data_IF_461770888007
#
_entry.id   IF_461770888007
#
_cell.length_a   1.000
_cell.length_b   1.000
_cell.length_c   1.000
_cell.angle_alpha   90.00
_cell.angle_beta   90.00
_cell.angle_gamma   90.00
#
_symmetry.space_group_name_H-M   'P 1'
#
loop_
_entity.id
_entity.type
_entity.pdbx_description
1 polymer ?
#
# COMPACT_ATOMS: atom_id res chain seq x y z
N UNK A 1 30.31 -21.80 5.49
CA UNK A 1 29.94 -22.61 3.94
C UNK A 1 29.78 -23.77 4.23
N UNK A 2 28.57 -24.12 3.98
CA UNK A 2 27.57 -25.11 4.48
C UNK A 2 26.50 -25.75 2.70
N UNK A 3 27.63 -26.09 2.17
CA UNK A 3 26.35 -26.78 1.26
C UNK A 3 25.37 -27.74 1.73
N UNK A 4 24.14 -26.73 2.14
CA UNK A 4 22.79 -27.50 2.28
C UNK A 4 22.12 -28.36 1.19
N UNK A 5 22.55 -29.53 0.49
CA UNK A 5 22.25 -30.07 -0.45
C UNK A 5 20.91 -29.39 -0.96
N UNK A 6 21.21 -29.08 -2.22
CA UNK A 6 19.98 -28.77 -3.48
C UNK A 6 19.76 -30.48 -3.39
N UNK A 7 19.09 -31.00 -3.47
CA UNK A 7 18.42 -32.21 -3.70
C UNK A 7 17.63 -31.96 -4.77
N UNK A 8 18.22 -32.40 -6.00
CA UNK A 8 17.74 -31.91 -7.12
C UNK A 8 16.40 -32.76 -7.44
N UNK A 9 15.51 -31.62 -7.88
CA UNK A 9 14.47 -32.34 -8.05
C UNK A 9 14.18 -33.28 -9.27
N UNK A 10 13.37 -34.12 -9.18
CA UNK A 10 13.48 -34.78 -10.23
C UNK A 10 12.96 -34.64 -11.61
N UNK A 11 13.37 -34.48 -12.57
CA UNK A 11 12.91 -34.00 -14.05
C UNK A 11 11.49 -34.69 -14.66
N UNK A 12 10.61 -34.62 -14.45
CA UNK A 12 9.55 -34.73 -14.46
C UNK A 12 8.73 -33.96 -15.49
N UNK A 13 7.93 -34.74 -16.92
CA UNK A 13 7.15 -33.58 -17.30
C UNK A 13 6.31 -32.52 -16.70
N UNK A 14 6.06 -32.27 -15.67
CA UNK A 14 4.72 -31.49 -14.73
C UNK A 14 6.04 -30.10 -14.17
N UNK A 15 6.88 -30.88 -13.89
CA UNK A 15 7.91 -30.27 -13.05
C UNK A 15 8.71 -29.75 -14.21
N UNK A 16 9.34 -30.31 -15.34
CA UNK A 16 10.17 -29.57 -16.72
C UNK A 16 8.91 -27.49 -16.75
N UNK A 17 7.55 -28.28 -17.29
CA UNK A 17 6.45 -27.30 -17.22
C UNK A 17 6.09 -26.43 -16.25
N UNK A 18 6.13 -26.58 -14.63
CA UNK A 18 6.46 -25.94 -13.69
C UNK A 18 7.99 -24.61 -13.69
N UNK A 19 9.13 -25.05 -13.68
CA UNK A 19 10.14 -24.49 -13.40
C UNK A 19 10.12 -23.41 -15.06
N UNK A 20 9.26 -23.75 -16.31
CA UNK A 20 9.41 -23.43 -17.58
C UNK A 20 8.37 -22.09 -16.84
N UNK A 21 7.31 -22.18 -16.20
CA UNK A 21 6.40 -21.24 -15.68
C UNK A 21 6.65 -20.23 -15.13
N UNK A 22 7.44 -20.87 -13.85
CA UNK A 22 8.40 -20.10 -13.22
C UNK A 22 9.40 -18.87 -13.50
N UNK A 23 10.52 -19.48 -15.08
CA UNK A 23 11.16 -18.41 -15.76
C UNK A 23 10.41 -18.00 -16.42
N UNK A 24 9.75 -17.68 -17.19
CA UNK A 24 8.83 -17.16 -17.89
C UNK A 24 7.77 -16.26 -16.93
N UNK A 25 7.40 -16.54 -15.55
CA UNK A 25 6.69 -15.28 -15.18
C UNK A 25 8.11 -14.29 -14.49
N UNK A 26 9.07 -14.72 -14.38
CA UNK A 26 9.91 -13.81 -14.01
C UNK A 26 10.52 -12.44 -15.35
N UNK A 27 9.77 -12.90 -16.26
CA UNK A 27 10.13 -11.71 -17.22
C UNK A 27 9.19 -11.09 -17.93
N UNK A 28 7.60 -11.09 -17.03
CA UNK A 28 6.36 -10.22 -16.98
C UNK A 28 6.99 -8.95 -16.43
N UNK A 29 6.54 -7.72 -16.69
CA UNK A 29 6.19 -7.06 -16.08
C UNK A 29 5.40 -6.97 -14.85
N UNK A 30 5.62 -6.49 -13.53
CA UNK A 30 4.52 -6.54 -12.42
C UNK A 30 3.83 -6.10 -12.37
N UNK A 31 2.45 -7.02 -12.06
CA UNK A 31 1.14 -6.88 -12.04
C UNK A 31 0.45 -8.12 -12.16
N UNK A 32 -0.68 -8.25 -12.70
CA UNK A 32 -1.88 -9.36 -12.16
C UNK A 32 -1.70 -10.59 -13.23
N UNK A 33 -0.58 -10.68 -14.62
CA UNK A 33 -0.37 -11.40 -15.64
C UNK A 33 1.20 -12.50 -14.60
N UNK A 34 1.85 -11.57 -14.58
CA UNK A 34 2.93 -12.05 -13.44
C UNK A 34 2.10 -13.35 -12.42
N UNK A 35 1.36 -12.58 -11.52
CA UNK A 35 0.64 -13.18 -10.13
C UNK A 35 0.04 -14.44 -11.11
N UNK A 36 -0.92 -14.27 -12.04
CA UNK A 36 -1.39 -15.59 -12.60
C UNK A 36 -0.43 -16.44 -13.12
N UNK A 37 0.58 -16.34 -13.44
CA UNK A 37 1.50 -16.98 -13.88
C UNK A 37 2.31 -18.43 -12.59
N UNK A 38 2.35 -17.30 -12.06
CA UNK A 38 3.48 -17.86 -10.45
C UNK A 38 1.97 -18.89 -9.71
N UNK A 39 0.77 -18.09 -10.37
CA UNK A 39 -0.59 -19.44 -9.42
C UNK A 39 -0.74 -20.19 -10.37
N UNK A 40 -0.66 -20.31 -11.70
CA UNK A 40 -0.76 -21.54 -12.31
C UNK A 40 0.40 -22.41 -12.16
N UNK A 41 1.52 -21.92 -11.67
CA UNK A 41 2.90 -23.15 -11.45
C UNK A 41 2.55 -23.74 -10.00
N UNK A 42 1.55 -22.96 -8.95
CA UNK A 42 1.44 -23.49 -8.16
C UNK A 42 0.21 -24.11 -7.92
N UNK A 43 -0.55 -24.28 -9.08
CA UNK A 43 -2.05 -25.07 -9.04
C UNK A 43 -1.21 -26.52 -10.02
N UNK A 44 -0.34 -26.69 -10.54
CA UNK A 44 0.45 -27.84 -11.12
C UNK A 44 0.91 -28.64 -10.31
N UNK A 45 1.95 -27.73 -9.43
CA UNK A 45 2.40 -28.22 -8.69
C UNK A 45 1.58 -28.96 -7.01
N UNK A 46 0.53 -28.63 -7.43
CA UNK A 46 -0.56 -29.14 -6.24
C UNK A 46 -1.16 -30.16 -6.58
N UNK A 47 -1.32 -29.93 -7.93
CA UNK A 47 -2.11 -31.03 -8.63
C UNK A 47 -1.47 -32.64 -8.53
N UNK A 48 0.08 -32.31 -8.68
CA UNK A 48 0.94 -33.52 -8.73
C UNK A 48 1.50 -33.65 -6.96
N UNK A 49 0.83 -32.94 -6.43
CA UNK A 49 1.32 -33.08 -4.50
C UNK A 49 2.48 -32.75 -4.34
N UNK A 50 3.49 -32.07 -5.03
CA UNK A 50 4.75 -32.01 -4.83
C UNK A 50 5.16 -30.54 -4.16
N UNK A 51 5.31 -30.66 -2.63
CA UNK A 51 5.48 -29.98 -1.96
C UNK A 51 6.81 -28.87 -1.75
N UNK A 52 7.69 -29.40 -2.67
CA UNK A 52 9.02 -28.58 -2.83
C UNK A 52 8.90 -27.57 -3.93
N UNK A 53 8.34 -28.30 -5.02
CA UNK A 53 7.69 -27.13 -6.49
C UNK A 53 6.99 -26.26 -5.54
N UNK A 54 5.50 -26.81 -4.86
CA UNK A 54 4.65 -26.05 -4.64
C UNK A 54 5.05 -24.43 -3.81
N UNK A 55 6.27 -24.96 -2.99
CA UNK A 55 6.93 -23.81 -1.43
C UNK A 55 7.46 -22.75 -2.83
N UNK A 56 8.56 -23.64 -3.76
CA UNK A 56 9.48 -22.75 -4.31
C UNK A 56 8.22 -21.73 -5.46
N UNK A 57 7.02 -22.27 -5.42
CA UNK A 57 6.19 -21.51 -6.84
C UNK A 57 5.65 -19.83 -5.59
N UNK A 58 5.33 -20.20 -4.31
CA UNK A 58 4.48 -19.66 -3.95
C UNK A 58 5.89 -18.56 -2.99
N UNK A 59 7.28 -18.99 -2.96
CA UNK A 59 8.09 -18.00 -2.70
C UNK A 59 8.29 -17.04 -3.74
N UNK A 60 8.20 -17.55 -5.19
CA UNK A 60 8.07 -16.39 -6.04
C UNK A 60 6.72 -15.74 -6.31
N UNK A 61 5.74 -16.19 -5.80
CA UNK A 61 4.71 -15.68 -5.87
C UNK A 61 4.20 -14.44 -5.21
N UNK A 62 4.84 -14.93 -3.78
CA UNK A 62 4.98 -13.56 -2.65
C UNK A 62 5.46 -12.36 -3.01
N UNK A 63 6.83 -11.83 -3.59
CA UNK A 63 6.92 -10.53 -4.44
C UNK A 63 5.53 -9.99 -5.18
N UNK A 64 5.84 -10.92 -6.39
CA UNK A 64 4.38 -10.76 -7.26
C UNK A 64 3.42 -10.16 -7.13
N UNK A 65 2.51 -10.76 -6.03
CA UNK A 65 1.14 -9.94 -4.82
C UNK A 65 1.96 -9.27 -4.43
N UNK A 66 3.03 -8.76 -3.79
CA UNK A 66 2.69 -7.37 -3.40
C UNK A 66 2.68 -6.37 -4.15
N UNK A 67 4.17 -6.23 -5.43
CA UNK A 67 3.97 -5.93 -6.94
C UNK A 67 2.39 -5.68 -7.29
N UNK A 68 1.98 -6.63 -7.04
CA UNK A 68 0.53 -6.29 -8.07
C UNK A 68 -0.79 -5.36 -7.36
N UNK A 69 -0.63 -5.44 -6.46
CA UNK A 69 -1.23 -4.62 -4.74
C UNK A 69 -2.29 -5.73 -4.18
N UNK A 70 -1.85 -7.18 -4.55
CA UNK A 70 -2.92 -8.72 -3.96
C UNK A 70 -2.45 -9.32 -2.96
N UNK A 71 -2.34 -8.55 -1.55
CA UNK A 71 -1.91 -9.07 -0.24
C UNK A 71 -2.92 -10.16 0.42
N UNK A 72 -4.17 -10.57 -0.20
CA UNK A 72 -4.64 -11.34 0.19
C UNK A 72 -3.94 -12.64 0.07
N UNK A 73 -3.86 -12.57 -1.29
CA UNK A 73 -2.91 -14.14 -2.15
C UNK A 73 -1.64 -14.28 -1.36
N UNK A 74 -1.20 -12.84 -1.12
CA UNK A 74 0.23 -13.32 -0.34
C UNK A 74 -0.11 -13.63 1.25
N UNK A 75 -0.66 -13.34 1.87
CA UNK A 75 -1.22 -13.82 3.06
C UNK A 75 -1.71 -15.31 2.99
N UNK A 76 -2.16 -15.69 1.89
CA UNK A 76 -2.55 -16.94 1.61
C UNK A 76 -1.57 -17.72 0.91
N UNK A 77 -0.34 -17.61 0.42
CA UNK A 77 0.53 -18.23 0.16
C UNK A 77 1.76 -18.17 0.93
N UNK A 78 1.84 -16.95 1.71
CA UNK A 78 3.17 -17.06 2.78
C UNK A 78 2.34 -18.45 4.30
N UNK A 79 1.22 -18.03 4.42
CA UNK A 79 0.61 -19.46 5.41
C UNK A 79 1.27 -20.58 5.51
N UNK A 80 0.82 -20.99 3.85
CA UNK A 80 1.07 -22.31 3.17
C UNK A 80 2.87 -22.67 3.69
N UNK A 81 3.25 -21.57 3.08
CA UNK A 81 4.82 -21.40 3.07
C UNK A 81 5.67 -22.39 4.45
N UNK A 82 4.92 -21.32 5.60
CA UNK A 82 5.13 -21.58 7.09
C UNK A 82 4.35 -22.50 7.47
N UNK A 83 3.81 -22.95 7.31
CA UNK A 83 3.26 -24.45 8.15
C UNK A 83 4.05 -25.64 6.61
N UNK A 84 5.02 -25.86 6.08
CA UNK A 84 5.95 -26.51 5.28
C UNK A 84 7.18 -26.17 6.47
N UNK A 85 7.39 -25.01 6.55
CA UNK A 85 8.97 -24.33 7.35
C UNK A 85 8.76 -25.13 8.96
N UNK A 86 7.41 -25.44 9.29
CA UNK A 86 7.14 -26.00 10.92
C UNK A 86 7.14 -27.31 10.67
N UNK A 87 6.51 -27.41 9.22
CA UNK A 87 6.23 -29.59 9.58
C UNK A 87 7.48 -30.05 9.38
N UNK A 88 8.35 -29.56 8.51
CA UNK A 88 9.68 -30.12 7.99
C UNK A 88 10.90 -28.53 7.67
N UNK A 89 11.46 -28.35 9.01
CA UNK A 89 12.34 -27.29 8.98
C UNK A 89 13.97 -27.30 8.53
N UNK A 90 13.98 -29.20 7.82
CA UNK A 90 15.27 -29.43 7.66
C UNK A 90 15.10 -29.53 6.29
N UNK A 91 14.06 -29.26 5.42
CA UNK A 91 13.98 -29.22 4.04
C UNK A 91 13.49 -27.60 3.41
N UNK A 92 12.62 -27.31 4.57
CA UNK A 92 12.62 -25.61 4.50
C UNK A 92 12.67 -24.81 5.20
N UNK A 93 14.15 -24.22 5.57
CA UNK A 93 14.57 -23.32 6.34
C UNK A 93 13.83 -22.23 6.83
N UNK A 94 13.05 -22.31 8.02
CA UNK A 94 12.00 -20.88 8.38
C UNK A 94 12.73 -19.51 8.53
N UNK A 95 13.99 -19.22 8.44
CA UNK A 95 14.94 -17.85 7.90
C UNK A 95 14.73 -17.54 7.02
N UNK A 96 14.64 -18.76 5.46
CA UNK A 96 14.07 -18.31 4.28
C UNK A 96 13.23 -17.70 3.96
N UNK A 97 12.43 -17.28 4.95
CA UNK A 97 10.75 -16.81 4.26
C UNK A 97 10.55 -15.48 5.69
N UNK A 98 11.61 -15.43 6.22
CA UNK A 98 11.65 -14.17 7.88
C UNK A 98 11.31 -13.18 6.94
N UNK A 99 12.29 -12.68 5.71
CA UNK A 99 12.02 -11.31 5.37
C UNK A 99 10.58 -11.06 4.43
N UNK A 100 10.04 -12.26 3.96
CA UNK A 100 8.58 -11.81 3.33
C UNK A 100 7.71 -11.75 4.71
N UNK A 101 7.71 -12.43 5.73
CA UNK A 101 7.10 -12.12 6.80
C UNK A 101 6.39 -10.98 7.35
N UNK A 102 7.74 -10.13 6.90
CA UNK A 102 7.56 -8.58 7.29
C UNK A 102 6.53 -7.80 6.68
N UNK A 103 6.47 -8.37 5.21
CA UNK A 103 5.56 -7.74 4.36
C UNK A 103 3.82 -8.58 4.62
N UNK A 104 3.87 -9.62 4.75
CA UNK A 104 2.82 -10.22 5.25
C UNK A 104 2.08 -9.67 6.48
N UNK A 105 2.63 -9.05 7.13
CA UNK A 105 2.38 -7.95 8.74
C UNK A 105 2.34 -6.62 8.40
N UNK A 106 2.85 -6.16 7.63
CA UNK A 106 2.73 -4.48 7.53
C UNK A 106 1.10 -4.78 6.52
N UNK A 107 0.78 -5.47 5.44
CA UNK A 107 -0.34 -5.46 4.88
C UNK A 107 -1.72 -6.17 6.10
N UNK A 108 -1.47 -6.75 7.18
CA UNK A 108 -2.06 -7.07 7.66
C UNK A 108 -3.60 -6.21 8.40
N UNK A 109 -2.78 -5.07 8.50
CA UNK A 109 -3.59 -4.03 8.69
C UNK A 109 -4.64 -2.90 7.79
N UNK A 110 -3.91 -3.29 6.59
CA UNK A 110 -4.71 -3.01 5.32
C UNK A 110 -6.84 -3.68 5.25
N UNK A 111 -6.86 -4.59 6.46
CA UNK A 111 -8.30 -5.55 6.26
C UNK A 111 -8.38 -4.98 7.55
N UNK A 112 -10.01 -4.45 7.62
CA UNK A 112 -10.33 -4.21 8.97
C UNK A 112 -11.16 -5.78 9.87
N UNK A 113 -11.19 -6.40 8.71
CA UNK A 113 -11.74 -8.09 9.78
C UNK A 113 -10.33 -8.70 10.15
N UNK A 114 -8.99 -8.29 10.22
CA UNK A 114 -8.32 -8.74 10.47
C UNK A 114 -7.83 -7.82 12.17
N UNK A 115 -8.53 -8.42 13.06
CA UNK A 115 -7.74 -7.55 14.49
C UNK A 115 -6.88 -7.13 14.93
N UNK A 116 -6.55 -5.93 15.74
CA UNK A 116 -5.30 -5.86 16.48
C UNK A 116 -4.74 -6.96 17.33
N UNK A 117 -5.66 -7.77 17.75
CA UNK A 117 -5.32 -9.10 18.68
C UNK A 117 -4.13 -9.96 17.87
N UNK A 118 -4.89 -10.46 16.59
CA UNK A 118 -3.93 -11.03 15.12
C UNK A 118 -3.32 -10.24 14.65
N UNK A 119 -3.15 -8.98 14.45
CA UNK A 119 -1.63 -8.67 14.16
C UNK A 119 -0.71 -8.27 15.48
N UNK A 120 -1.12 -8.02 16.96
CA UNK A 120 -0.22 -8.03 18.11
C UNK A 120 0.39 -10.07 17.85
N UNK A 121 -0.26 -10.76 17.74
CA UNK A 121 0.07 -12.40 17.88
C UNK A 121 1.36 -12.43 16.68
N UNK A 122 0.82 -12.02 15.22
CA UNK A 122 1.51 -11.93 14.33
C UNK A 122 3.49 -11.24 14.36
N UNK A 123 2.92 -9.80 15.23
CA UNK A 123 4.60 -9.03 15.76
C UNK A 123 5.05 -9.62 16.89
N UNK A 124 4.45 -10.66 17.59
CA UNK A 124 4.76 -11.58 18.56
C UNK A 124 6.03 -12.70 18.15
N UNK A 125 4.80 -13.28 17.56
CA UNK A 125 5.75 -14.40 16.70
C UNK A 125 6.98 -14.17 15.74
N UNK A 126 7.02 -13.13 14.92
CA UNK A 126 8.24 -12.43 14.44
C UNK A 126 9.17 -12.11 15.52
N UNK A 127 8.79 -11.62 16.25
CA UNK A 127 10.00 -10.56 17.15
C UNK A 127 10.80 -12.29 17.60
N UNK A 128 9.65 -13.37 18.05
CA UNK A 128 10.63 -14.30 18.47
C UNK A 128 11.61 -15.00 17.66
N UNK A 129 10.92 -15.45 16.24
CA UNK A 129 11.72 -15.82 15.03
C UNK A 129 12.82 -15.08 14.88
N UNK A 130 12.66 -13.96 14.86
CA UNK A 130 14.09 -12.75 14.87
C UNK A 130 15.25 -12.94 15.90
N UNK A 131 14.88 -12.77 16.81
CA UNK A 131 15.28 -13.11 18.17
C UNK A 131 15.93 -14.61 18.48
N UNK A 132 15.59 -15.60 17.16
CA UNK A 132 15.59 -16.78 17.39
C UNK A 132 17.22 -16.85 16.46
N UNK A 133 16.94 -16.05 14.89
CA UNK A 133 17.80 -16.18 14.04
C UNK A 133 19.31 -15.23 13.97
N UNK A 134 19.10 -14.03 15.73
CA UNK A 134 20.09 -14.00 16.56
C UNK A 134 20.37 -11.92 16.00
N UNK A 135 19.09 -11.64 15.97
CA UNK A 135 18.60 -10.14 14.92
C UNK A 135 18.60 -9.49 16.71
N UNK A 136 19.30 -7.75 15.94
CA UNK A 136 19.15 -7.00 17.45
C UNK A 136 17.65 -6.24 17.44
N UNK A 137 16.95 -6.93 16.55
CA UNK A 137 15.09 -6.03 16.24
C UNK A 137 15.06 -5.08 15.70
N UNK A 138 16.01 -4.24 14.82
CA UNK A 138 15.89 -3.26 14.27
C UNK A 138 15.06 -3.05 13.45
N UNK A 139 15.00 -4.03 12.19
CA UNK A 139 13.86 -4.24 11.50
C UNK A 139 12.82 -4.26 12.11
N UNK A 140 12.45 -5.30 13.25
CA UNK A 140 11.07 -5.39 14.19
C UNK A 140 10.43 -4.11 14.43
N UNK A 141 10.98 -3.14 14.98
CA UNK A 141 11.02 -2.16 15.87
C UNK A 141 10.34 -1.30 14.56
N UNK A 142 11.19 -0.99 13.52
CA UNK A 142 10.40 -0.47 12.04
C UNK A 142 9.18 -0.59 11.77
N UNK A 143 9.17 -2.37 12.09
CA UNK A 143 8.00 -3.08 11.31
C UNK A 143 6.61 -2.63 12.24
N UNK A 144 7.08 -2.88 13.52
CA UNK A 144 6.21 -2.46 14.40
C UNK A 144 5.57 -0.87 14.25
N UNK A 145 6.41 0.06 14.17
CA UNK A 145 5.95 1.43 14.02
C UNK A 145 5.15 1.78 12.36
N UNK A 146 5.57 0.80 11.27
CA UNK A 146 4.77 1.07 9.97
C UNK A 146 3.63 0.18 10.34
N UNK A 147 3.08 -0.81 11.36
CA UNK A 147 1.75 -1.23 11.82
C UNK A 147 1.10 0.02 13.02
N UNK A 148 2.09 0.37 13.65
CA UNK A 148 1.18 1.57 14.18
C UNK A 148 0.56 2.69 13.46
N UNK A 149 1.10 2.89 12.89
CA UNK A 149 1.13 4.18 11.53
C UNK A 149 -0.47 3.74 11.02
N UNK A 150 -0.30 2.42 10.35
CA UNK A 150 -1.24 2.14 10.03
C UNK A 150 -2.44 1.82 10.42
N UNK A 151 -2.47 1.28 11.86
CA UNK A 151 -3.31 1.39 12.63
C UNK A 151 -4.35 2.45 13.42
N UNK A 152 -3.20 3.33 13.23
CA UNK A 152 -3.41 4.71 13.67
C UNK A 152 -3.22 4.93 15.07
N UNK A 153 -2.17 4.71 15.88
CA UNK A 153 -1.78 4.37 16.78
C UNK A 153 -0.47 4.98 17.10
N UNK A 154 -0.49 6.78 17.35
CA UNK A 154 0.39 7.54 17.68
C UNK A 154 0.70 7.33 18.68
N UNK A 155 0.70 6.58 19.96
CA UNK A 155 1.70 6.00 21.11
C UNK A 155 2.22 4.82 20.52
N UNK A 156 2.22 4.12 19.60
CA UNK A 156 3.28 2.83 19.94
C UNK A 156 3.98 3.13 19.29
N UNK A 157 3.68 3.87 17.84
CA UNK A 157 4.40 4.41 16.61
C UNK A 157 5.89 5.55 17.35
N UNK A 158 5.64 6.34 18.69
CA UNK A 158 6.02 6.85 19.27
C UNK A 158 7.51 5.96 20.34
N UNK A 159 6.66 4.65 20.72
CA UNK A 159 7.25 3.62 21.30
C UNK A 159 8.54 3.07 20.73
N UNK A 160 7.55 2.71 18.98
CA UNK A 160 8.52 1.89 18.18
C UNK A 160 9.80 2.70 17.84
N UNK A 161 9.19 3.99 17.35
CA UNK A 161 11.10 4.81 16.87
C UNK A 161 11.90 4.32 18.06
N UNK A 162 11.26 5.15 18.97
CA UNK A 162 12.26 4.92 20.08
C UNK A 162 13.36 3.33 20.51
N UNK A 163 13.07 2.90 20.46
CA UNK A 163 13.22 1.24 19.96
C UNK A 163 14.28 0.47 18.84
N UNK A 164 13.39 1.40 17.98
CA UNK A 164 14.56 1.76 16.56
C UNK A 164 15.67 2.13 16.87
N UNK A 165 15.49 3.57 17.42
CA UNK A 165 16.86 4.65 17.08
C UNK A 165 17.90 3.66 18.44
N UNK A 166 17.66 3.44 19.30
CA UNK A 166 18.56 2.38 20.03
C UNK A 166 19.22 1.50 19.78
N UNK A 167 18.31 0.68 18.70
CA UNK A 167 18.45 -1.22 18.45
C UNK A 167 20.08 -0.51 17.03
N UNK A 168 20.93 -1.16 17.30
CA UNK A 168 22.21 -1.05 16.74
C UNK A 168 21.17 -2.11 14.87
N UNK A 169 22.52 -1.85 14.01
CA UNK A 169 22.24 -2.31 12.60
C UNK A 169 22.76 -3.72 12.86
N UNK A 170 21.86 -4.51 11.84
CA UNK A 170 22.32 -6.00 11.77
C UNK A 170 22.28 -6.31 10.71
N UNK A 171 22.47 -7.89 9.64
CA UNK A 171 22.05 -8.28 8.76
C UNK A 171 20.96 -8.40 8.31
N UNK A 172 20.00 -8.41 9.06
CA UNK A 172 18.68 -8.37 8.93
C UNK A 172 17.82 -6.50 8.58
N UNK A 173 18.66 -5.31 9.14
CA UNK A 173 18.39 -4.22 8.83
C UNK A 173 18.12 -3.83 7.34
N UNK A 174 16.74 -3.38 7.16
CA UNK A 174 16.84 -2.74 5.65
C UNK A 174 18.62 -1.41 5.76
N UNK A 175 18.24 -1.37 3.77
CA UNK A 175 18.76 -0.28 3.74
C UNK A 175 18.20 0.81 3.87
N UNK A 176 19.33 1.69 4.19
CA UNK A 176 19.43 3.41 4.12
C UNK A 176 18.39 4.12 3.38
N UNK A 177 18.09 3.77 2.38
CA UNK A 177 16.63 4.75 1.72
C UNK A 177 15.15 3.95 2.39
N UNK A 178 15.04 2.54 2.58
CA UNK A 178 13.92 1.61 3.13
C UNK A 178 13.74 2.61 4.50
N UNK A 179 14.75 2.68 4.92
CA UNK A 179 14.73 3.18 6.52
C UNK A 179 14.32 4.58 7.02
N UNK A 180 14.65 5.39 5.78
CA UNK A 180 14.44 6.42 5.31
C UNK A 180 13.13 7.01 4.95
N UNK A 181 12.12 6.07 3.93
CA UNK A 181 10.88 6.12 3.65
C UNK A 181 9.99 5.77 4.82
N UNK A 182 10.27 4.59 5.26
CA UNK A 182 9.37 4.61 6.98
C UNK A 182 9.69 5.97 7.73
N UNK A 183 11.13 6.14 7.79
CA UNK A 183 11.04 7.55 8.99
C UNK A 183 10.30 8.85 8.51
N UNK A 184 9.89 9.07 7.05
CA UNK A 184 9.02 9.92 6.20
C UNK A 184 7.62 9.58 7.14
N UNK A 185 7.24 8.36 6.53
CA UNK A 185 5.80 8.21 7.12
C UNK A 185 5.47 8.75 8.47
N UNK A 186 6.42 8.00 9.24
CA UNK A 186 6.30 8.98 10.77
C UNK A 186 6.32 9.66 10.97
N UNK A 187 7.18 10.70 9.92
CA UNK A 187 6.91 12.26 10.33
C UNK A 187 5.65 12.62 10.01
N UNK A 188 5.26 12.42 8.79
CA UNK A 188 3.90 12.70 7.95
C UNK A 188 2.86 12.39 8.84
N UNK A 189 2.44 11.13 9.65
CA UNK A 189 1.72 10.49 10.50
C UNK A 189 1.77 11.35 11.66
N UNK A 190 2.55 11.82 12.05
CA UNK A 190 2.71 12.78 13.42
C UNK A 190 2.39 14.31 13.01
N UNK A 191 2.10 14.59 11.30
CA UNK A 191 2.04 16.02 11.05
C UNK A 191 3.38 16.89 11.09
N UNK A 192 4.57 16.16 11.66
CA UNK A 192 6.05 16.99 11.66
C UNK A 192 6.53 17.24 10.09
N UNK A 193 5.59 17.94 9.42
CA UNK A 193 6.29 18.56 8.38
C UNK A 193 7.19 18.82 8.33
N UNK A 194 8.09 19.61 9.06
CA UNK A 194 9.76 20.06 8.74
C UNK A 194 10.53 18.67 8.64
N UNK A 195 9.91 17.73 10.12
CA UNK A 195 11.21 16.43 9.63
C UNK A 195 10.88 15.70 8.77
N UNK A 196 9.84 15.08 8.22
CA UNK A 196 8.92 14.99 6.87
C UNK A 196 10.15 15.50 5.63
N UNK A 197 9.89 16.95 5.63
CA UNK A 197 10.59 17.21 4.72
C UNK A 197 12.13 17.18 4.51
N UNK A 198 13.11 17.02 6.11
CA UNK A 198 13.87 16.82 5.79
C UNK A 198 14.55 15.39 5.68
N UNK A 199 13.55 14.21 5.77
CA UNK A 199 13.99 13.08 5.13
C UNK A 199 13.72 13.49 4.07
N UNK A 200 12.66 13.48 3.25
CA UNK A 200 12.41 13.66 1.77
C UNK A 200 13.23 14.54 0.60
N UNK A 201 14.12 15.39 1.58
CA UNK A 201 14.95 16.48 0.98
C UNK A 201 15.83 15.65 -0.27
N UNK A 202 15.72 14.59 -0.58
CA UNK A 202 16.46 14.12 -2.66
C UNK A 202 15.31 14.17 -3.19
N UNK A 203 13.89 13.95 -2.72
CA UNK A 203 12.85 13.68 -3.35
C UNK A 203 12.60 15.82 -3.51
N UNK A 204 12.19 16.39 -2.60
CA UNK A 204 12.02 17.53 -3.08
C UNK A 204 12.96 18.34 -4.24
N UNK A 205 14.18 17.95 -4.06
CA UNK A 205 15.57 18.47 -5.12
C UNK A 205 15.03 17.26 -6.25
N UNK A 206 14.34 16.56 -6.44
CA UNK A 206 13.92 15.72 -7.64
C UNK A 206 14.80 14.41 -7.81
N UNK A 207 15.76 14.19 -7.33
CA UNK A 207 16.54 12.96 -7.03
C UNK A 207 15.76 11.67 -6.89
N UNK A 208 16.14 10.67 -7.94
CA UNK A 208 15.54 9.85 -7.45
C UNK A 208 16.20 8.69 -7.36
N UNK A 209 16.69 8.29 -6.13
CA UNK A 209 17.58 7.47 -5.41
C UNK A 209 17.13 5.82 -5.33
N UNK A 210 15.41 5.69 -5.36
CA UNK A 210 15.07 4.32 -5.71
C UNK A 210 13.46 4.83 -6.48
N UNK A 211 13.36 3.71 -7.24
CA UNK A 211 12.02 4.34 -8.11
C UNK A 211 10.65 3.96 -7.64
N UNK A 212 10.90 2.77 -6.71
CA UNK A 212 10.19 2.49 -5.58
C UNK A 212 9.35 3.10 -4.60
N UNK A 213 10.49 4.01 -4.14
CA UNK A 213 9.98 5.04 -3.24
C UNK A 213 9.57 6.50 -3.76
N UNK A 214 10.20 6.99 -4.68
CA UNK A 214 10.11 8.06 -5.56
C UNK A 214 8.63 8.79 -5.53
N UNK A 215 7.64 7.00 -6.23
CA UNK A 215 6.56 8.08 -6.59
C UNK A 215 5.24 8.13 -5.35
N UNK A 216 5.53 7.01 -4.51
CA UNK A 216 4.94 7.61 -3.05
C UNK A 216 5.51 8.28 -2.27
N UNK A 217 6.62 8.62 -2.15
CA UNK A 217 6.91 9.68 -1.30
C UNK A 217 6.74 11.78 -2.16
N UNK A 218 6.49 11.40 -3.55
CA UNK A 218 5.83 12.54 -3.97
C UNK A 218 4.45 12.53 -3.51
N UNK A 219 3.56 11.84 -3.42
CA UNK A 219 2.17 11.52 -2.95
C UNK A 219 2.11 11.80 -1.73
N UNK A 220 2.48 11.54 -0.96
CA UNK A 220 2.64 11.88 0.40
C UNK A 220 3.15 13.24 0.85
N UNK A 221 3.84 13.77 -0.11
CA UNK A 221 4.29 15.29 0.27
C UNK A 221 3.33 16.17 -0.80
N UNK A 222 2.33 15.82 -0.89
CA UNK A 222 1.34 16.99 -1.68
C UNK A 222 1.03 17.95 -0.55
N UNK A 223 -0.16 17.30 0.14
CA UNK A 223 -1.27 17.66 1.31
C UNK A 223 0.21 18.54 2.58
N UNK A 224 0.96 17.56 2.53
CA UNK A 224 2.18 18.83 3.49
C UNK A 224 2.47 20.13 2.76
N UNK A 225 2.68 19.91 1.69
CA UNK A 225 3.60 20.93 0.59
C UNK A 225 2.18 21.57 0.57
N UNK A 226 1.11 21.55 0.04
CA UNK A 226 -0.88 22.72 -0.43
C UNK A 226 -0.58 23.02 1.41
N UNK A 227 -0.81 22.22 2.17
CA UNK A 227 -1.37 22.98 3.64
C UNK A 227 -0.31 24.10 4.09
N UNK A 228 0.91 23.96 4.21
CA UNK A 228 2.21 24.44 4.31
C UNK A 228 2.40 25.78 3.56
N UNK A 229 2.07 25.78 2.22
CA UNK A 229 1.69 27.22 1.51
C UNK A 229 2.75 26.94 0.14
N UNK A 230 3.56 25.51 0.47
CA UNK A 230 4.29 25.47 -0.79
C UNK A 230 4.13 25.23 -2.24
N UNK A 231 3.35 25.68 -2.87
CA UNK A 231 2.65 25.11 -4.13
C UNK A 231 3.10 24.90 -5.24
N UNK A 232 4.23 25.67 -5.64
CA UNK A 232 5.61 25.09 -6.14
C UNK A 232 6.20 23.79 -5.95
N UNK A 233 6.72 23.75 -5.09
CA UNK A 233 7.22 22.28 -4.88
C UNK A 233 6.26 21.19 -5.03
N UNK A 234 4.88 21.29 -4.64
CA UNK A 234 4.12 20.41 -4.52
C UNK A 234 3.24 19.88 -5.96
N UNK A 235 3.51 21.22 -6.77
CA UNK A 235 3.36 21.00 -8.58
C UNK A 235 4.12 20.30 -9.06
N UNK A 236 5.54 20.15 -8.68
CA UNK A 236 6.62 19.38 -9.10
C UNK A 236 6.86 18.18 -8.48
N UNK A 237 6.09 17.67 -7.14
CA UNK A 237 5.83 16.68 -6.88
C UNK A 237 5.01 15.71 -7.81
N UNK A 238 4.04 16.63 -7.94
CA UNK A 238 2.84 16.01 -8.70
C UNK A 238 3.14 15.58 -10.24
N UNK A 239 3.78 16.37 -10.79
CA UNK A 239 4.01 16.60 -12.21
C UNK A 239 5.13 15.31 -11.98
N UNK A 240 6.32 14.51 -11.35
CA UNK A 240 7.11 14.48 -11.59
C UNK A 240 7.22 12.80 -10.82
N UNK A 241 5.84 12.86 -9.56
CA UNK A 241 5.46 11.73 -8.73
C UNK A 241 4.68 10.55 -9.65
N UNK A 242 3.77 11.72 -10.16
CA UNK A 242 2.30 10.72 -10.56
C UNK A 242 2.55 9.95 -12.01
N UNK A 243 4.26 10.01 -12.77
CA UNK A 243 4.69 9.00 -13.42
C UNK A 243 4.96 7.79 -13.41
N UNK A 244 5.34 7.55 -11.62
CA UNK A 244 6.00 6.12 -11.09
C UNK A 244 4.57 5.66 -10.31
N UNK A 245 3.90 6.44 -10.37
CA UNK A 245 2.22 5.99 -9.49
C UNK A 245 1.37 5.72 -10.77
N UNK A 246 1.12 6.21 -12.09
CA UNK A 246 0.23 6.09 -12.63
C UNK A 246 -0.49 4.86 -13.51
N UNK A 247 0.36 3.54 -13.30
CA UNK A 247 0.01 2.64 -14.18
C UNK A 247 -0.14 0.94 -13.11
N UNK A 248 0.77 1.40 -11.87
CA UNK A 248 0.18 0.42 -10.59
C UNK A 248 -0.16 -0.05 -10.12
N UNK A 249 -0.77 -0.59 -9.61
CA UNK A 249 -2.57 -0.93 -9.03
C UNK A 249 -2.23 -1.14 -7.97
N UNK A 250 -0.70 -0.73 -7.36
CA UNK A 250 -0.77 -1.48 -6.01
C UNK A 250 -0.53 0.62 -5.20
N UNK A 251 -0.80 1.48 -6.33
CA UNK A 251 -0.94 2.61 -6.04
C UNK A 251 -1.92 3.82 -5.85
N UNK A 252 -2.85 2.76 -6.20
CA UNK A 252 -4.06 3.44 -5.85
C UNK A 252 -4.88 4.43 -4.85
N UNK A 253 -4.14 4.75 -4.20
CA UNK A 253 -4.22 5.37 -2.54
C UNK A 253 -3.28 6.79 -3.31
N UNK A 254 -2.00 6.41 -3.55
CA UNK A 254 -1.02 7.41 -4.28
C UNK A 254 -1.66 8.34 -5.33
N UNK A 255 -2.74 7.41 -6.69
CA UNK A 255 -3.48 8.41 -7.27
C UNK A 255 -4.40 8.94 -6.44
N UNK A 256 -5.04 8.39 -5.28
CA UNK A 256 -6.17 9.48 -4.82
C UNK A 256 -5.54 10.77 -4.12
N UNK A 257 -4.38 10.55 -3.77
CA UNK A 257 -3.65 11.69 -2.71
C UNK A 257 -3.32 12.76 -4.42
N UNK A 258 -3.12 12.09 -5.41
CA UNK A 258 -2.90 13.10 -6.73
C UNK A 258 -4.23 13.66 -7.01
N UNK A 259 -4.82 13.02 -7.24
CA UNK A 259 -6.50 13.62 -7.19
C UNK A 259 -6.69 14.69 -5.89
N UNK A 260 -6.84 14.48 -5.14
CA UNK A 260 -6.91 15.41 -3.82
C UNK A 260 -6.50 16.90 -4.03
N UNK A 261 -5.10 16.48 -4.64
CA UNK A 261 -4.23 17.48 -4.74
C UNK A 261 -4.73 18.66 -5.95
N UNK A 262 -4.96 18.39 -6.60
CA UNK A 262 -5.38 18.29 -8.05
C UNK A 262 -6.63 19.71 -7.60
N UNK A 263 -7.98 18.76 -6.41
CA UNK A 263 -9.05 19.01 -6.39
C UNK A 263 -9.11 20.73 -5.53
N UNK A 264 -7.80 20.72 -4.49
CA UNK A 264 -7.80 21.58 -3.47
C UNK A 264 -7.08 22.49 -4.40
N UNK A 265 -6.21 22.44 -5.38
CA UNK A 265 -5.37 23.23 -6.33
C UNK A 265 -6.49 23.84 -7.25
N UNK A 266 -7.31 23.54 -7.34
CA UNK A 266 -8.23 24.33 -8.45
C UNK A 266 -8.21 23.87 -9.60
N UNK A 267 -7.69 22.48 -10.37
CA UNK A 267 -7.68 21.98 -11.00
C UNK A 267 -8.78 21.26 -11.73
N UNK A 268 -9.71 21.13 -11.69
CA UNK A 268 -10.68 20.31 -12.07
C UNK A 268 -10.92 19.08 -13.55
N UNK A 269 -9.95 19.68 -14.30
CA UNK A 269 -10.25 19.15 -15.21
C UNK A 269 -9.28 18.45 -15.75
N UNK A 270 -8.11 18.60 -15.06
CA UNK A 270 -6.63 17.51 -14.67
C UNK A 270 -7.68 16.15 -13.96
N UNK A 271 -8.23 16.76 -12.42
CA UNK A 271 -8.80 15.58 -11.39
C UNK A 271 -9.83 14.85 -12.44
N UNK A 272 -10.88 15.21 -13.10
CA UNK A 272 -11.53 14.61 -14.00
C UNK A 272 -11.14 13.40 -14.50
N UNK A 273 -9.63 13.76 -15.20
CA UNK A 273 -9.41 12.26 -16.45
C UNK A 273 -8.38 11.58 -14.76
N UNK A 274 -7.83 12.10 -13.87
CA UNK A 274 -7.30 11.05 -13.56
C UNK A 274 -8.45 10.31 -12.67
N UNK A 275 -9.67 10.88 -12.46
CA UNK A 275 -10.35 10.31 -11.63
C UNK A 275 -10.84 8.92 -12.55
N UNK A 276 -11.11 9.39 -14.00
CA UNK A 276 -11.91 8.74 -15.16
C UNK A 276 -10.28 7.32 -15.17
N UNK A 277 -9.05 7.18 -15.39
CA UNK A 277 -8.20 6.57 -15.53
C UNK A 277 -8.24 5.59 -14.38
N UNK A 278 -8.55 6.27 -13.40
CA UNK A 278 -8.08 5.92 -11.82
C UNK A 278 -9.02 4.65 -11.38
N UNK A 279 -10.43 5.54 -10.72
CA UNK A 279 -11.35 5.02 -10.76
C UNK A 279 -11.61 3.09 -11.06
N UNK A 280 -11.57 3.23 -11.96
CA UNK A 280 -12.01 1.49 -12.61
C UNK A 280 -10.52 0.64 -11.61
N UNK A 281 -9.43 1.09 -11.19
CA UNK A 281 -8.62 0.34 -11.08
C UNK A 281 -9.07 0.06 -9.55
N UNK A 282 -9.46 1.27 -8.84
CA UNK A 282 -9.53 1.38 -7.72
C UNK A 282 -10.82 0.92 -6.67
N UNK A 283 -12.38 0.68 -7.66
CA UNK A 283 -12.91 0.02 -7.42
C UNK A 283 -12.77 -1.93 -7.21
N UNK A 284 -11.53 -2.15 -8.20
CA UNK A 284 -10.64 -3.67 -8.36
C UNK A 284 -10.16 -3.97 -7.65
N UNK A 285 -9.60 -2.61 -6.69
CA UNK A 285 -8.35 -3.05 -5.49
C UNK A 285 -9.09 -3.70 -4.70
N UNK A 286 -8.34 -4.76 -4.15
CA UNK A 286 -8.07 -6.10 -3.29
C UNK A 286 -8.08 -5.16 -1.58
N UNK A 287 -7.06 -4.20 -1.79
CA UNK A 287 -7.13 -3.64 -0.15
C UNK A 287 -8.37 -2.36 0.00
N UNK A 288 -9.10 -2.66 0.86
CA UNK A 288 -10.04 -1.82 0.70
C UNK A 288 -10.04 -0.22 1.49
N UNK A 289 -8.72 -0.29 1.90
CA UNK A 289 -7.83 0.99 2.30
C UNK A 289 -7.39 1.83 1.32
N UNK A 290 -7.27 1.72 -0.02
CA UNK A 290 -6.58 1.59 -1.28
C UNK A 290 -7.90 2.72 -2.00
N UNK A 291 -9.30 2.05 -1.98
CA UNK A 291 -10.05 2.07 -2.57
C UNK A 291 -11.11 3.08 -1.48
N UNK A 292 -10.75 3.25 -0.49
CA UNK A 292 -11.47 3.73 0.17
C UNK A 292 -10.45 4.94 0.68
N UNK A 293 -9.26 5.39 0.41
CA UNK A 293 -8.64 6.50 0.26
C UNK A 293 -9.19 7.53 -1.42
N UNK A 294 -8.81 6.58 -2.50
CA UNK A 294 -9.48 7.07 -3.53
C UNK A 294 -10.50 7.70 -4.04
N UNK A 295 -11.42 7.26 -3.18
CA UNK A 295 -13.28 7.71 -3.02
C UNK A 295 -13.14 8.72 -2.12
N UNK A 296 -12.51 8.73 -1.17
CA UNK A 296 -12.11 10.27 -0.34
C UNK A 296 -11.78 11.25 -1.18
N UNK A 297 -10.34 11.04 -1.78
CA UNK A 297 -10.26 12.55 -3.11
C UNK A 297 -10.87 12.60 -3.76
N UNK A 298 -12.03 11.52 -4.83
CA UNK A 298 -13.34 12.35 -5.18
C UNK A 298 -14.23 12.80 -4.49
N UNK A 299 -14.14 12.21 -3.29
CA UNK A 299 -15.62 13.36 -2.31
C UNK A 299 -14.63 14.64 -2.24
N UNK A 300 -13.38 14.90 -2.08
CA UNK A 300 -13.06 16.35 -1.85
C UNK A 300 -13.34 17.03 -3.37
N UNK A 301 -12.83 16.09 -4.71
CA UNK A 301 -13.23 16.57 -5.55
C UNK A 301 -14.54 17.33 -5.73
N UNK A 302 -15.62 16.41 -5.66
CA UNK A 302 -16.56 16.93 -5.14
C UNK A 302 -17.38 17.60 -4.50
N UNK A 303 -17.22 18.24 -3.77
CA UNK A 303 -17.32 19.13 -2.68
C UNK A 303 -17.01 20.34 -2.72
N UNK A 304 -15.30 20.29 -3.06
CA UNK A 304 -14.80 21.89 -4.15
C UNK A 304 -15.96 22.04 -5.18
N UNK A 305 -16.05 21.52 -6.33
CA UNK A 305 -16.47 21.48 -7.46
C UNK A 305 -17.93 22.65 -7.12
N UNK A 306 -18.70 21.69 -5.77
CA UNK A 306 -20.19 22.17 -5.29
C UNK A 306 -20.45 23.78 -4.55
N UNK A 307 -18.73 23.41 -3.79
CA UNK A 307 -18.33 24.91 -3.43
C UNK A 307 -17.82 25.86 -4.20
N UNK A 308 -17.85 26.12 -5.73
CA UNK A 308 -17.81 26.54 -6.86
C UNK A 308 -19.05 27.02 -7.62
N UNK A 309 -19.90 26.53 -6.97
CA UNK A 309 -21.18 26.88 -7.53
C UNK A 309 -21.82 26.17 -8.88
N UNK A 310 -20.73 24.72 -9.13
CA UNK A 310 -21.09 23.76 -10.20
C UNK A 310 -22.37 22.87 -9.39
N UNK A 311 -23.20 22.57 -10.45
CA UNK A 311 -23.95 21.72 -9.80
C UNK A 311 -24.12 20.20 -10.52
N UNK A 312 -23.22 19.99 -11.39
CA UNK A 312 -22.74 18.78 -11.84
C UNK A 312 -21.66 18.61 -12.81
N UNK A 313 -21.27 17.43 -13.22
CA UNK A 313 -19.90 17.28 -13.16
C UNK A 313 -20.22 15.79 -14.94
N UNK A 314 -19.45 16.60 -15.83
CA UNK A 314 -18.80 15.43 -16.55
C UNK A 314 -18.26 14.03 -16.65
N UNK A 315 -18.32 13.03 -16.24
CA UNK A 315 -16.87 12.02 -15.93
C UNK A 315 -17.89 10.67 -17.17
N UNK A 316 -16.41 10.16 -17.30
CA UNK A 316 -16.91 8.44 -17.91
C UNK A 316 -16.48 7.71 -16.90
N UNK A 317 -17.29 7.15 -15.78
CA UNK A 317 -16.95 6.49 -14.91
C UNK A 317 -17.61 4.81 -15.45
N UNK A 318 -17.17 3.86 -14.32
CA UNK A 318 -17.73 2.37 -14.55
C UNK A 318 -19.54 2.67 -14.97
N UNK A 319 -19.70 1.86 -15.69
CA UNK A 319 -21.43 1.56 -16.22
C UNK A 319 -22.18 1.13 -15.14
N UNK A 320 -21.37 0.37 -13.85
CA UNK A 320 -22.03 0.28 -12.59
C UNK A 320 -22.00 0.54 -10.79
N UNK A 321 -20.90 1.72 -11.69
CA UNK A 321 -20.91 3.01 -10.44
C UNK A 321 -22.28 3.52 -10.19
N UNK A 322 -22.33 3.42 -8.97
CA UNK A 322 -23.71 3.61 -8.03
C UNK A 322 -24.18 4.80 -7.93
N UNK A 323 -23.25 6.03 -8.36
CA UNK A 323 -23.96 7.17 -8.36
C UNK A 323 -25.56 7.61 -9.25
N UNK A 324 -25.97 8.50 -9.05
CA UNK A 324 -27.54 8.64 -9.50
C UNK A 324 -27.14 9.77 -11.01
N UNK A 325 -27.33 9.57 -11.83
CA UNK A 325 -27.02 9.70 -13.74
C UNK A 325 -28.27 10.92 -13.55
N UNK A 326 -28.09 11.95 -14.09
CA UNK A 326 -28.51 13.29 -15.09
C UNK A 326 -29.24 12.57 -16.48
N UNK A 327 -27.54 12.10 -16.72
CA UNK A 327 -28.33 12.11 -18.48
C UNK A 327 -26.70 11.39 -18.67
N UNK A 328 -26.08 10.82 -19.93
CA UNK A 328 -24.64 10.03 -20.41
C UNK A 328 -23.50 10.73 -19.75
N UNK A 329 -22.47 10.44 -18.88
CA UNK A 329 -21.79 10.17 -18.29
C UNK A 329 -21.85 11.88 -17.79
N UNK A 330 -23.15 11.94 -17.07
CA UNK A 330 -22.88 13.51 -16.41
C UNK A 330 -24.07 13.04 -14.74
N UNK A 331 -23.45 13.44 -13.94
CA UNK A 331 -23.58 13.22 -12.12
C UNK A 331 -23.96 14.26 -11.81
N UNK A 332 -25.01 14.66 -11.07
CA UNK A 332 -25.30 15.72 -10.02
C UNK A 332 -24.21 15.80 -8.75
N UNK A 333 -23.66 16.53 -8.73
CA UNK A 333 -22.32 17.10 -7.64
C UNK A 333 -23.24 16.53 -6.32
N UNK A 334 -23.85 17.07 -5.82
CA UNK A 334 -24.67 16.93 -4.47
C UNK A 334 -24.79 15.33 -4.33
N UNK A 335 -25.22 15.03 -5.26
CA UNK A 335 -25.72 13.36 -4.81
C UNK A 335 -24.44 12.30 -4.76
N UNK A 336 -23.71 12.98 -5.92
CA UNK A 336 -22.15 12.18 -6.14
C UNK A 336 -21.64 12.23 -4.54
N UNK A 337 -21.58 13.79 -4.65
CA UNK A 337 -20.43 13.77 -2.64
C UNK A 337 -21.32 13.21 -2.04
N UNK A 338 -22.35 13.40 -1.27
CA UNK A 338 -23.35 12.51 -0.42
C UNK A 338 -23.28 10.90 -0.53
N UNK A 339 -23.20 10.27 -1.61
CA UNK A 339 -22.76 9.04 -1.81
C UNK A 339 -21.43 8.36 -1.64
N UNK A 340 -20.39 9.25 -2.32
CA UNK A 340 -18.82 9.49 -1.63
C UNK A 340 -18.80 9.17 -0.53
N UNK A 341 -19.13 10.51 0.54
CA UNK A 341 -18.85 10.84 1.76
C UNK A 341 -19.66 9.26 2.43
N UNK A 342 -20.88 8.53 2.17
CA UNK A 342 -21.62 7.93 3.02
C UNK A 342 -20.42 6.54 3.09
N UNK A 343 -19.84 6.48 1.79
CA UNK A 343 -18.97 5.03 1.41
C UNK A 343 -17.95 5.04 2.27
N UNK A 344 -17.61 6.64 2.01
CA UNK A 344 -16.09 6.76 2.83
C UNK A 344 -16.42 6.47 4.54
N UNK A 345 -17.49 7.04 5.12
CA UNK A 345 -17.70 7.43 6.70
C UNK A 345 -18.10 5.83 6.69
N UNK A 346 -18.26 4.52 6.15
CA UNK A 346 -18.83 3.09 6.67
C UNK A 346 -17.55 2.93 6.67
N UNK A 347 -16.67 2.69 5.66
CA UNK A 347 -15.30 2.14 6.03
C UNK A 347 -14.07 3.17 7.19
N UNK A 348 -14.56 3.98 7.17
CA UNK A 348 -13.98 4.71 8.51
C UNK A 348 -14.08 4.40 9.50
N UNK A 349 -15.22 4.06 9.62
CA UNK A 349 -16.43 3.76 11.06
C UNK A 349 -15.75 2.24 11.03
N UNK A 350 -15.32 0.99 10.33
CA UNK A 350 -15.10 0.37 10.57
C UNK A 350 -14.02 -0.20 10.61
N UNK A 351 -12.85 0.96 10.02
CA UNK A 351 -11.37 0.83 10.52
C UNK A 351 -11.35 1.58 12.07
N UNK A 352 -11.44 2.31 12.15
CA UNK A 352 -11.87 3.18 13.73
C UNK A 352 -12.20 2.57 14.59
N UNK A 353 -12.74 1.52 14.69
CA UNK A 353 -13.91 0.45 15.43
C UNK A 353 -12.36 -0.81 15.58
N UNK A 354 -11.88 -1.13 14.44
CA UNK A 354 -10.94 -2.30 14.69
C UNK A 354 -9.71 -1.68 15.43
N UNK A 355 -9.59 -0.56 15.29
CA UNK A 355 -8.21 0.54 15.36
C UNK A 355 -8.37 0.76 17.21
N UNK A 356 -9.45 1.28 17.50
CA UNK A 356 -10.16 1.58 18.50
C UNK A 356 -9.70 3.17 18.65
N UNK A 357 -10.07 3.92 17.80
CA UNK A 357 -9.69 5.47 17.92
C UNK A 357 -10.30 5.71 16.82
N UNK A 358 -10.23 7.37 16.11
CA UNK A 358 -11.34 8.36 15.61
C UNK A 358 -10.90 8.86 14.26
N UNK A 359 -9.51 8.15 14.23
CA UNK A 359 -8.46 8.91 13.25
C UNK A 359 -9.39 9.07 11.53
N UNK A 360 -9.92 8.12 11.23
CA UNK A 360 -10.60 7.71 9.79
C UNK A 360 -11.78 8.74 9.90
N UNK A 361 -12.80 8.87 10.54
CA UNK A 361 -13.84 10.13 11.19
C UNK A 361 -13.10 11.17 11.01
N UNK A 362 -12.21 11.66 11.70
CA UNK A 362 -11.74 12.65 11.84
C UNK A 362 -10.77 13.03 10.79
N UNK A 363 -10.38 12.15 9.76
CA UNK A 363 -9.61 13.00 8.54
C UNK A 363 -10.66 13.13 7.58
N UNK A 364 -11.88 12.52 7.77
CA UNK A 364 -12.75 12.74 6.52
C UNK A 364 -13.45 14.35 7.36
N UNK A 365 -13.79 14.67 8.08
CA UNK A 365 -14.27 15.71 8.84
C UNK A 365 -13.11 16.80 8.59
N UNK A 366 -11.94 16.89 8.07
CA UNK A 366 -10.90 17.58 7.97
C UNK A 366 -10.87 17.58 6.44
N UNK A 367 -11.01 16.75 5.87
CA UNK A 367 -11.12 16.75 4.18
C UNK A 367 -12.46 17.99 4.03
N UNK A 368 -13.75 18.17 4.53
CA UNK A 368 -14.69 19.11 4.57
C UNK A 368 -14.53 21.00 5.05
N UNK A 369 -13.25 20.57 6.13
CA UNK A 369 -12.84 22.12 6.58
C UNK A 369 -11.47 21.99 5.71
N UNK A 370 -10.95 21.36 4.89
CA UNK A 370 -9.71 21.82 3.91
C UNK A 370 -10.75 22.60 2.54
N UNK A 371 -11.48 22.04 2.22
CA UNK A 371 -12.59 22.45 1.10
C UNK A 371 -13.38 23.66 1.60
N UNK A 372 -13.44 24.03 3.15
CA UNK A 372 -13.73 25.21 3.23
C UNK A 372 -12.85 26.58 3.03
N UNK A 373 -11.96 26.10 3.69
CA UNK A 373 -10.67 26.90 4.05
C UNK A 373 -10.18 27.75 2.86
N UNK A 374 -9.96 26.97 1.55
CA UNK A 374 -9.50 27.34 0.19
C UNK A 374 -10.47 27.84 -1.08
N UNK A 375 -10.45 29.10 -0.87
CA UNK A 375 -10.91 29.77 -1.80
C UNK A 375 -10.32 29.60 -3.17
N UNK A 376 -11.12 29.37 -4.83
CA UNK A 376 -10.06 28.62 -5.49
C UNK A 376 -9.00 29.99 -5.90
N UNK A 377 -7.82 29.65 -6.37
CA UNK A 377 -7.18 30.47 -7.06
C UNK A 377 -7.11 30.30 -8.63
N UNK A 378 -8.50 31.22 -8.86
CA UNK A 378 -9.06 31.69 -10.70
C UNK A 378 -7.78 31.80 -10.79
#
# INVERSE_FOLDING_TARGET
MSDAASAEIPMTDYTAAVLTLLEQAELFEDGPAKVAAFEEAVRIADEHRDVRLGYLARKKLLPACLDAGQPDLMLVAYSWCLAQCERDPTHFEPDGILWEYRWVISEMPTFPQITRAQIEAALTDITRRYLAAGSTLRPIHLLRMNVCISIKDQPGAAEAMAHWERAPRDRFSDDAETERAFLADYYFFREDYDAAFRQCESVLQGRVLSKHFFGSDCADLLYPLWVTGQFDLAEQCHKKGYRYVATGARYVDCCGDHVEYLALSGKPTKCVRLIEKHLPVALSARKPNDRMAFLRAMYVFAATMLRFGQSSVRMKLPPDFPAPVLGPNQYDLKDLAAWLHADVAEWSARYDGRNGNTYYAERLARCDADVVRNPPRI
#
